data_IF_096211508244
#
_entry.id   IF_096211508244
#
_cell.length_a   1.000
_cell.length_b   1.000
_cell.length_c   1.000
_cell.angle_alpha   90.00
_cell.angle_beta   90.00
_cell.angle_gamma   90.00
#
_symmetry.space_group_name_H-M   'P 1'
#
loop_
_entity.id
_entity.type
_entity.pdbx_description
1 polymer ?
#
# COMPACT_ATOMS: atom_id res chain seq x y z
N UNK A 1 14.87 11.83 -3.33
CA UNK A 1 14.05 12.65 -2.22
C UNK A 1 13.76 14.47 -2.04
N UNK A 2 15.50 14.40 -2.31
CA UNK A 2 15.67 16.64 -2.23
C UNK A 2 14.86 17.11 -3.26
N UNK A 3 14.97 16.23 -4.65
CA UNK A 3 13.97 17.05 -5.71
C UNK A 3 13.02 17.02 -5.48
N UNK A 4 12.40 15.77 -5.12
CA UNK A 4 11.27 15.59 -4.69
C UNK A 4 10.45 16.66 -3.87
N UNK A 5 10.96 17.29 -2.58
CA UNK A 5 10.56 18.20 -1.77
C UNK A 5 10.45 19.06 -2.50
N UNK A 6 11.87 19.91 -3.32
CA UNK A 6 11.38 21.22 -4.12
C UNK A 6 10.47 21.00 -5.07
N UNK A 7 10.09 20.01 -5.68
CA UNK A 7 8.75 19.83 -6.55
C UNK A 7 7.26 20.29 -5.78
N UNK A 8 7.31 19.57 -4.56
CA UNK A 8 6.30 19.58 -4.15
C UNK A 8 6.08 21.01 -3.39
N UNK A 9 7.02 21.66 -2.79
CA UNK A 9 7.26 22.89 -2.59
C UNK A 9 6.94 24.39 -3.54
N UNK A 10 7.31 24.07 -4.74
CA UNK A 10 7.05 24.73 -5.89
C UNK A 10 5.44 24.35 -6.27
N UNK A 11 4.71 23.03 -6.48
CA UNK A 11 3.58 22.84 -6.48
C UNK A 11 2.77 23.81 -5.09
N UNK A 12 3.13 23.72 -4.33
CA UNK A 12 2.54 24.29 -2.99
C UNK A 12 2.29 26.13 -3.34
N UNK A 13 3.75 26.23 -4.12
CA UNK A 13 4.03 28.12 -3.88
C UNK A 13 3.10 28.46 -5.37
N UNK A 14 2.48 27.29 -6.09
CA UNK A 14 1.71 27.65 -7.56
C UNK A 14 0.32 27.88 -6.93
N UNK A 15 -0.15 26.44 -6.09
CA UNK A 15 -1.55 26.15 -5.91
C UNK A 15 -1.19 25.76 -4.23
N UNK A 16 -1.53 27.09 -3.20
CA UNK A 16 -1.49 26.38 -2.06
C UNK A 16 -2.17 25.69 -1.35
N UNK A 17 -3.43 25.68 -1.59
CA UNK A 17 -4.68 24.57 -1.56
C UNK A 17 -4.55 23.45 -2.41
N UNK A 18 -3.69 23.15 -2.82
CA UNK A 18 -3.02 21.59 -3.04
C UNK A 18 -3.13 20.82 -2.51
N UNK A 19 -4.20 20.08 -2.20
CA UNK A 19 -4.40 19.25 -0.65
C UNK A 19 -3.36 18.10 -1.27
N UNK A 20 -3.31 17.34 -2.41
CA UNK A 20 -2.44 16.66 -2.77
C UNK A 20 -0.90 16.44 -2.68
N UNK A 21 -0.61 17.85 -3.10
CA UNK A 21 0.69 18.48 -2.85
C UNK A 21 1.20 18.30 -1.04
N UNK A 22 0.14 18.64 -0.10
CA UNK A 22 0.40 19.23 1.13
C UNK A 22 0.18 17.49 1.61
N UNK A 23 -0.14 16.41 0.83
CA UNK A 23 -0.24 15.31 1.21
C UNK A 23 0.81 14.35 1.06
N UNK A 24 1.11 14.74 -0.01
CA UNK A 24 2.68 13.63 -0.96
C UNK A 24 3.78 14.54 -0.07
N UNK A 25 4.10 15.26 0.18
CA UNK A 25 5.52 16.14 0.90
C UNK A 25 5.03 15.58 2.09
N UNK A 26 3.68 15.40 2.90
CA UNK A 26 3.58 14.84 4.61
C UNK A 26 4.08 13.43 4.53
N UNK A 27 3.71 12.31 2.99
CA UNK A 27 4.43 11.14 3.81
C UNK A 27 6.25 11.56 3.11
N UNK A 28 6.52 12.55 2.35
CA UNK A 28 7.85 12.23 2.79
C UNK A 28 8.78 12.80 3.44
N UNK A 29 7.77 14.11 4.11
CA UNK A 29 8.33 14.09 5.35
C UNK A 29 8.55 13.23 6.35
N UNK A 30 7.01 12.06 6.88
CA UNK A 30 7.51 11.39 7.50
C UNK A 30 8.40 10.58 7.13
N UNK A 31 8.98 10.57 6.01
CA UNK A 31 9.81 9.18 5.57
C UNK A 31 11.37 9.38 5.68
N UNK A 32 11.38 10.89 5.38
CA UNK A 32 12.65 11.57 6.11
C UNK A 32 13.05 11.89 7.74
N UNK A 33 11.88 11.60 8.50
CA UNK A 33 11.56 10.88 9.83
C UNK A 33 11.00 12.87 10.16
N UNK A 34 11.02 13.87 9.48
CA UNK A 34 10.25 15.33 10.07
C UNK A 34 9.11 15.39 10.74
N UNK A 35 8.39 14.79 11.58
CA UNK A 35 7.64 14.46 12.13
C UNK A 35 6.60 15.71 12.39
N UNK A 36 7.12 16.77 12.53
CA UNK A 36 6.39 17.43 13.12
C UNK A 36 5.80 18.10 12.12
N UNK A 37 6.57 18.35 10.85
CA UNK A 37 6.31 19.02 9.95
C UNK A 37 5.28 18.08 8.75
N UNK A 38 5.44 16.80 8.89
CA UNK A 38 4.61 15.91 8.17
C UNK A 38 3.18 16.31 8.78
N UNK A 39 2.72 16.54 10.43
CA UNK A 39 1.98 16.28 10.90
C UNK A 39 1.53 17.97 10.91
N UNK A 40 2.05 18.92 10.31
CA UNK A 40 1.56 20.21 9.99
C UNK A 40 1.03 19.51 8.32
N UNK A 41 1.41 19.65 7.46
CA UNK A 41 0.96 19.08 6.19
C UNK A 41 -0.45 18.58 6.49
N UNK A 42 -0.30 17.22 7.19
CA UNK A 42 -1.37 16.40 7.28
C UNK A 42 -2.15 17.14 7.73
N UNK A 43 -1.97 17.81 9.04
CA UNK A 43 -3.44 19.09 9.31
C UNK A 43 -4.02 19.88 8.53
N UNK A 44 -2.93 20.55 7.21
CA UNK A 44 -3.64 21.60 6.18
C UNK A 44 -4.53 20.71 5.20
N UNK A 45 -4.20 19.51 5.44
CA UNK A 45 -4.98 18.43 4.61
C UNK A 45 -6.53 18.40 5.09
N UNK A 46 -6.48 18.24 6.31
CA UNK A 46 -7.53 17.83 7.51
C UNK A 46 -8.76 19.78 7.11
N UNK A 47 -7.88 20.10 7.30
CA UNK A 47 -8.80 21.20 7.06
C UNK A 47 -9.40 21.84 6.01
N UNK A 48 -8.81 20.96 4.84
CA UNK A 48 -9.58 21.22 3.46
C UNK A 48 -10.62 20.14 3.67
N UNK A 49 -10.13 19.01 3.63
CA UNK A 49 -10.98 17.93 3.73
C UNK A 49 -11.23 17.16 5.03
N UNK A 50 -11.97 17.63 6.23
CA UNK A 50 -12.02 16.98 7.55
C UNK A 50 -12.35 15.22 7.34
N UNK A 51 -12.22 15.41 6.63
CA UNK A 51 -12.86 13.69 6.67
C UNK A 51 -11.96 12.82 5.79
N UNK A 52 -11.16 13.15 5.52
CA UNK A 52 -9.65 12.31 4.74
C UNK A 52 -9.00 11.63 5.72
N UNK A 53 -9.44 10.17 5.08
CA UNK A 53 -9.18 9.22 6.42
C UNK A 53 -7.57 8.72 6.51
N UNK A 54 -7.28 9.07 5.16
CA UNK A 54 -5.39 8.49 5.22
C UNK A 54 -4.64 10.07 5.71
N UNK A 55 -5.28 11.33 5.78
CA UNK A 55 -4.40 11.74 6.23
C UNK A 55 -4.80 11.80 8.07
N UNK A 56 -5.99 11.78 8.30
CA UNK A 56 -6.56 11.17 9.73
C UNK A 56 -5.31 10.13 10.36
N UNK A 57 -5.31 9.17 9.75
CA UNK A 57 -4.58 7.84 10.28
C UNK A 57 -2.91 8.26 10.27
N UNK A 58 -2.75 8.87 9.10
CA UNK A 58 -1.10 9.41 9.04
C UNK A 58 -0.69 10.57 9.94
N UNK A 59 -1.53 11.12 9.92
CA UNK A 59 -1.18 12.42 11.37
C UNK A 59 -1.41 11.40 12.83
N UNK A 60 -2.71 10.72 13.10
CA UNK A 60 -2.48 9.93 14.24
C UNK A 60 -1.39 9.24 14.55
N UNK A 61 -0.90 8.13 13.55
CA UNK A 61 0.69 7.56 13.15
C UNK A 61 1.67 8.64 14.25
N UNK A 62 2.14 9.83 13.27
CA UNK A 62 3.12 10.82 13.53
C UNK A 62 2.37 11.11 15.19
N UNK A 63 1.39 11.67 15.52
CA UNK A 63 0.89 11.78 16.86
C UNK A 63 1.14 10.99 18.29
N UNK A 64 1.37 9.75 17.83
CA UNK A 64 1.65 8.81 18.39
C UNK A 64 3.00 8.63 18.69
N UNK A 65 3.83 9.34 17.87
CA UNK A 65 5.41 8.64 17.60
C UNK A 65 5.79 10.35 18.14
N UNK A 66 5.12 11.78 17.98
CA UNK A 66 5.71 12.60 19.06
C UNK A 66 5.47 13.17 20.57
N UNK A 67 4.50 11.54 20.98
CA UNK A 67 3.76 11.75 22.01
C UNK A 67 2.26 12.34 22.47
N UNK A 68 1.71 12.91 21.52
CA UNK A 68 0.53 13.60 21.50
C UNK A 68 -0.54 12.54 21.53
N UNK A 69 -0.70 11.80 22.92
CA UNK A 69 -1.45 10.57 22.60
C UNK A 69 -3.28 10.69 22.26
N UNK A 70 -3.54 12.02 23.53
CA UNK A 70 -4.95 12.03 23.09
C UNK A 70 -5.29 13.17 21.53
N UNK A 71 -4.19 13.63 20.88
CA UNK A 71 -4.59 13.66 19.27
C UNK A 71 -4.58 12.59 18.40
N UNK A 72 -3.89 11.96 18.82
CA UNK A 72 -3.65 10.49 17.87
C UNK A 72 -4.99 9.44 17.98
N UNK A 73 -4.91 9.56 19.60
CA UNK A 73 -7.22 8.66 19.92
C UNK A 73 -8.31 9.15 19.06
N UNK A 74 -8.26 10.58 19.18
CA UNK A 74 -9.05 11.75 18.49
C UNK A 74 -9.15 11.22 17.04
N UNK A 75 -8.17 11.13 16.47
CA UNK A 75 -8.22 10.96 14.63
C UNK A 75 -7.88 9.23 14.20
N UNK A 76 -7.42 8.30 15.47
CA UNK A 76 -7.99 6.85 15.20
C UNK A 76 -9.54 7.03 15.35
N UNK A 77 -9.77 7.29 16.37
CA UNK A 77 -11.29 7.53 16.79
C UNK A 77 -12.09 7.44 15.29
N UNK A 78 -12.11 8.43 14.63
CA UNK A 78 -12.72 9.08 13.67
C UNK A 78 -12.32 8.18 12.25
N UNK A 79 -11.78 7.36 12.06
CA UNK A 79 -10.74 6.16 11.01
C UNK A 79 -11.77 5.27 12.01
N UNK A 80 -11.65 4.48 12.90
CA UNK A 80 -12.39 3.40 13.09
C UNK A 80 -14.17 3.44 13.11
N UNK A 81 -14.40 4.97 13.64
CA UNK A 81 -15.52 5.11 13.35
C UNK A 81 -16.66 4.59 11.57
N UNK A 82 -15.59 4.98 10.96
CA UNK A 82 -16.08 4.48 9.48
C UNK A 82 -15.60 3.37 9.02
N UNK A 83 -14.65 2.35 9.87
CA UNK A 83 -13.93 1.30 9.72
C UNK A 83 -13.45 0.49 11.26
N UNK A 84 -14.97 -0.01 11.42
CA UNK A 84 -15.12 -0.46 13.16
C UNK A 84 -14.20 -2.10 12.77
N UNK A 85 -13.73 -2.09 11.63
CA UNK A 85 -13.11 -3.75 11.69
C UNK A 85 -11.52 -3.11 11.32
N UNK A 86 -11.06 -1.75 10.89
CA UNK A 86 -9.93 -1.40 10.83
C UNK A 86 -8.95 -1.70 12.09
N UNK A 87 -8.30 -3.12 12.41
CA UNK A 87 -7.67 -3.57 13.34
C UNK A 87 -6.22 -2.76 13.67
N UNK A 88 -5.91 -2.56 12.70
CA UNK A 88 -4.40 -1.66 12.90
C UNK A 88 -4.90 -0.60 13.90
N UNK A 89 -6.30 -0.17 13.41
CA UNK A 89 -6.24 1.56 14.02
C UNK A 89 -6.61 1.51 15.25
N UNK A 90 -7.30 0.16 15.71
CA UNK A 90 -8.08 -0.21 17.02
C UNK A 90 -6.52 -0.60 17.59
N UNK A 91 -5.33 -1.33 17.52
CA UNK A 91 -4.71 -1.63 17.94
C UNK A 91 -3.81 -0.39 18.55
N UNK A 92 -3.50 0.72 17.84
CA UNK A 92 -2.56 2.01 17.85
C UNK A 92 -3.52 2.46 18.96
N UNK A 93 -4.93 2.65 18.68
CA UNK A 93 -5.30 3.14 19.77
C UNK A 93 -5.64 2.65 20.84
N UNK A 94 -5.35 1.61 21.33
CA UNK A 94 -5.09 0.99 21.91
C UNK A 94 -3.74 1.41 23.30
N UNK A 95 -2.37 1.24 22.02
CA UNK A 95 -1.58 1.57 22.73
C UNK A 95 -1.13 3.12 22.95
N UNK A 96 -2.34 4.01 22.69
CA UNK A 96 -2.12 5.29 23.42
C UNK A 96 -3.06 5.62 24.30
N UNK A 97 -4.05 4.82 24.91
CA UNK A 97 -4.68 4.27 25.71
C UNK A 97 -3.99 3.97 27.00
N UNK A 98 -2.86 2.93 26.52
CA UNK A 98 -1.90 2.55 27.40
C UNK A 98 -0.97 3.49 27.95
N UNK A 99 -0.84 4.14 27.09
CA UNK A 99 0.34 5.43 27.37
C UNK A 99 -0.41 6.43 28.21
N UNK A 100 -1.23 6.43 27.87
CA UNK A 100 -2.03 7.72 29.25
C UNK A 100 -2.89 6.79 30.12
N UNK A 101 -2.57 5.81 30.60
CA UNK A 101 -2.99 4.40 31.99
C UNK A 101 -4.44 4.61 31.34
N UNK A 102 -5.40 4.62 30.72
CA UNK A 102 -6.56 3.97 30.41
C UNK A 102 -6.52 2.81 29.67
N UNK A 103 -6.05 1.32 30.92
CA UNK A 103 -6.30 0.49 30.52
C UNK A 103 -7.23 -0.56 30.32
N UNK A 104 -8.43 -0.12 31.03
CA UNK A 104 -9.89 -0.58 30.57
C UNK A 104 -10.35 -0.30 28.89
N UNK A 105 -9.89 0.77 28.46
CA UNK A 105 -10.78 1.33 26.71
C UNK A 105 -9.62 0.51 26.20
N UNK A 106 -8.13 0.11 26.55
CA UNK A 106 -6.77 -0.23 25.52
C UNK A 106 -7.17 -1.89 25.63
N UNK A 107 -7.83 -2.41 26.73
CA UNK A 107 -8.55 -4.11 26.76
C UNK A 107 -9.87 -4.03 26.15
N UNK A 108 -10.46 -2.95 25.94
CA UNK A 108 -11.57 -3.23 25.31
C UNK A 108 -11.33 -3.30 23.24
N UNK A 109 -10.40 -2.24 23.17
CA UNK A 109 -9.87 -2.19 21.89
C UNK A 109 -8.96 -3.30 21.15
N UNK A 110 -7.67 -4.42 22.15
CA UNK A 110 -7.44 -5.36 22.28
C UNK A 110 -8.28 -6.58 22.48
N UNK A 111 -9.75 -6.83 23.17
CA UNK A 111 -10.68 -7.35 22.75
C UNK A 111 -10.98 -7.65 21.53
N UNK A 112 -11.57 -6.44 21.13
CA UNK A 112 -12.44 -6.56 19.55
C UNK A 112 -11.28 -7.03 18.62
N UNK A 113 -10.06 -6.61 18.53
CA UNK A 113 -9.27 -7.21 17.46
C UNK A 113 -9.09 -8.90 17.74
N UNK A 114 -8.82 -9.52 19.18
CA UNK A 114 -8.82 -10.95 19.46
C UNK A 114 -9.99 -11.46 18.52
N UNK A 115 -10.94 -10.99 19.24
CA UNK A 115 -12.40 -11.49 19.39
C UNK A 115 -12.53 -11.64 17.50
N UNK A 116 -11.92 -10.90 16.98
CA UNK A 116 -12.44 -10.72 15.12
C UNK A 116 -11.34 -11.73 14.19
N UNK A 117 -9.99 -11.85 15.51
CA UNK A 117 -9.15 -12.33 14.65
C UNK A 117 -9.28 -14.18 14.84
N UNK A 118 -9.98 -14.45 16.28
CA UNK A 118 -10.62 -15.48 16.80
C UNK A 118 -11.81 -16.42 15.54
N UNK A 119 -12.74 -15.09 15.70
CA UNK A 119 -13.87 -15.64 13.81
C UNK A 119 -13.17 -16.13 12.66
N UNK A 120 -12.07 -14.80 12.91
CA UNK A 120 -11.24 -15.37 11.19
C UNK A 120 -11.02 -17.04 11.27
N UNK A 121 -10.03 -17.61 12.16
CA UNK A 121 -9.76 -18.54 12.29
C UNK A 121 -11.21 -19.95 12.72
N UNK A 122 -12.31 -19.48 13.10
CA UNK A 122 -13.38 -20.57 12.75
C UNK A 122 -14.31 -19.93 11.95
N UNK A 123 -13.82 -19.49 10.43
CA UNK A 123 -14.54 -19.06 9.38
C UNK A 123 -15.33 -18.17 9.28
N UNK A 124 -15.82 -17.62 10.88
CA UNK A 124 -16.89 -16.45 10.98
C UNK A 124 -16.84 -15.05 10.36
N UNK A 125 -15.74 -14.75 9.66
CA UNK A 125 -15.40 -13.86 9.35
C UNK A 125 -16.24 -13.22 8.33
N UNK A 126 -17.37 -12.07 8.14
CA UNK A 126 -17.98 -11.27 7.19
C UNK A 126 -16.83 -10.93 6.68
N UNK A 127 -16.85 -11.68 5.26
CA UNK A 127 -16.20 -10.86 4.47
C UNK A 127 -16.98 -9.99 3.41
N UNK A 128 -16.12 -9.13 3.20
CA UNK A 128 -16.67 -7.57 3.10
C UNK A 128 -17.08 -7.88 1.56
N UNK A 129 -18.56 -7.68 0.84
CA UNK A 129 -18.86 -7.87 0.17
C UNK A 129 -18.21 -7.08 -0.96
N UNK A 130 -17.88 -7.04 -2.28
CA UNK A 130 -17.51 -6.28 -3.53
C UNK A 130 -18.19 -4.74 -3.42
N UNK A 131 -19.45 -4.79 -3.29
CA UNK A 131 -20.13 -3.35 -2.89
C UNK A 131 -18.93 -2.40 -1.88
N UNK A 132 -19.32 -3.58 -0.76
CA UNK A 132 -18.37 -2.44 0.25
C UNK A 132 -16.70 -2.38 0.22
N UNK A 133 -16.10 -3.24 0.09
CA UNK A 133 -14.82 -2.37 -0.99
C UNK A 133 -14.99 -1.54 -2.21
N UNK A 134 -15.46 -1.87 -2.65
CA UNK A 134 -15.72 -0.36 -3.97
C UNK A 134 -15.53 0.70 -2.72
N UNK A 135 -16.84 0.59 -1.81
CA UNK A 135 -16.88 1.76 -1.25
C UNK A 135 -15.79 2.32 -0.36
N UNK A 136 -15.17 1.33 0.23
CA UNK A 136 -14.09 1.69 0.80
C UNK A 136 -13.02 2.12 -0.17
N UNK A 137 -12.95 1.62 -1.10
CA UNK A 137 -11.83 2.47 -2.07
C UNK A 137 -11.98 3.81 -2.24
N UNK A 138 -13.29 3.42 -2.71
CA UNK A 138 -13.77 5.26 -3.56
C UNK A 138 -13.54 6.19 -2.32
N UNK A 139 -13.78 5.76 -0.87
CA UNK A 139 -13.30 6.85 0.55
C UNK A 139 -12.11 7.03 0.44
N UNK A 140 -11.07 6.13 -0.29
CA UNK A 140 -9.92 6.13 -0.08
C UNK A 140 -8.99 6.20 -1.44
N UNK A 141 -9.81 6.62 -2.43
CA UNK A 141 -9.34 7.64 -3.60
C UNK A 141 -9.29 8.61 -3.37
N UNK A 142 -8.46 9.28 -3.08
CA UNK A 142 -8.09 10.56 -3.84
C UNK A 142 -9.01 11.26 -5.12
N UNK A 143 -10.32 12.16 -4.85
CA UNK A 143 -11.12 12.06 -6.13
C UNK A 143 -10.12 12.39 -7.20
N UNK A 144 -9.89 11.68 -8.06
CA UNK A 144 -9.14 11.36 -9.23
C UNK A 144 -9.54 12.18 -10.15
N UNK A 145 -10.74 11.97 -10.47
CA UNK A 145 -11.94 13.13 -11.36
C UNK A 145 -11.24 14.88 -11.13
N UNK A 146 -11.26 14.94 -9.63
CA UNK A 146 -11.19 16.36 -9.23
C UNK A 146 -10.02 16.91 -9.80
N UNK A 147 -8.82 15.50 -9.41
CA UNK A 147 -7.28 16.25 -10.07
C UNK A 147 -7.22 16.46 -11.30
N UNK A 148 -7.93 15.50 -12.40
CA UNK A 148 -7.99 15.81 -13.52
C UNK A 148 -8.40 16.90 -14.74
N UNK A 149 -9.80 17.80 -13.31
CA UNK A 149 -9.61 19.04 -13.62
C UNK A 149 -8.55 20.13 -13.43
N UNK A 150 -8.02 20.06 -12.78
CA UNK A 150 -6.66 20.89 -12.27
C UNK A 150 -5.58 20.90 -13.38
N UNK A 151 -5.58 20.08 -13.84
CA UNK A 151 -4.04 19.44 -14.62
C UNK A 151 -4.32 20.31 -15.99
N UNK A 152 -4.61 21.67 -16.20
CA UNK A 152 -4.17 22.38 -17.25
C UNK A 152 -3.47 21.61 -18.51
N UNK A 153 -4.32 21.10 -18.84
CA UNK A 153 -3.23 20.52 -20.61
C UNK A 153 -2.92 21.35 -21.02
N UNK A 154 -1.04 21.48 -20.73
CA UNK A 154 -0.67 22.40 -21.88
C UNK A 154 -0.97 21.57 -23.03
N UNK A 155 -1.58 22.35 -23.75
CA UNK A 155 -2.15 21.79 -25.42
C UNK A 155 -0.80 21.57 -26.22
N UNK A 156 0.23 21.71 -25.74
CA UNK A 156 1.52 21.75 -26.93
C UNK A 156 2.77 20.61 -26.53
N UNK A 157 2.35 20.09 -24.97
CA UNK A 157 3.02 18.59 -25.14
C UNK A 157 2.06 17.67 -25.45
N UNK A 158 2.69 17.39 -26.44
CA UNK A 158 1.85 16.11 -27.40
C UNK A 158 2.43 14.63 -26.05
N UNK A 159 1.47 14.49 -25.05
CA UNK A 159 1.89 12.91 -24.35
C UNK A 159 2.02 12.14 -25.21
N UNK A 160 2.68 10.98 -25.39
CA UNK A 160 3.22 10.13 -26.64
C UNK A 160 1.72 9.14 -25.65
N UNK A 161 1.01 8.94 -26.67
CA UNK A 161 0.03 8.08 -26.70
C UNK A 161 0.64 6.80 -26.02
N UNK A 162 1.22 6.65 -24.54
CA UNK A 162 1.07 5.24 -24.17
C UNK A 162 0.04 4.12 -24.27
N UNK A 163 -0.25 3.46 -25.30
CA UNK A 163 -1.33 2.49 -25.57
C UNK A 163 -1.63 1.93 -23.96
N UNK A 164 -2.07 1.99 -23.46
CA UNK A 164 -3.44 1.55 -22.07
C UNK A 164 -2.42 -0.21 -21.89
N UNK A 165 -1.69 -0.41 -22.60
CA UNK A 165 -0.81 -1.82 -22.37
C UNK A 165 0.25 -1.78 -21.16
N UNK A 166 0.27 -0.56 -20.52
CA UNK A 166 1.39 -0.16 -19.81
C UNK A 166 0.80 0.18 -18.60
N UNK A 167 -0.61 0.66 -18.47
CA UNK A 167 -0.80 1.08 -17.12
C UNK A 167 -1.37 0.57 -15.54
N UNK A 168 -0.15 -0.72 -15.35
CA UNK A 168 -0.62 -1.66 -14.44
C UNK A 168 -1.69 -2.49 -14.06
N UNK A 169 -2.71 -1.99 -14.66
CA UNK A 169 -4.22 -2.89 -14.90
C UNK A 169 -4.07 -3.39 -15.95
N UNK A 170 -4.18 -4.63 -15.69
CA UNK A 170 -4.80 -5.73 -17.02
C UNK A 170 -6.49 -5.08 -17.09
N UNK A 171 -6.78 -4.37 -18.10
CA UNK A 171 -8.21 -4.03 -18.73
C UNK A 171 -8.25 -4.99 -19.68
N UNK A 172 -7.72 -5.65 -20.23
CA UNK A 172 -8.04 -6.63 -21.33
C UNK A 172 -8.07 -8.26 -21.02
N UNK A 173 -8.98 -8.04 -19.72
CA UNK A 173 -9.34 -9.99 -20.07
C UNK A 173 -8.77 -11.18 -21.05
N UNK A 174 -9.07 -10.24 -22.09
CA UNK A 174 -8.89 -11.49 -23.32
C UNK A 174 -7.13 -11.00 -24.24
N UNK A 175 -6.50 -10.48 -23.49
CA UNK A 175 -5.02 -10.17 -23.80
C UNK A 175 -4.25 -11.63 -22.95
N UNK A 176 -4.43 -12.43 -23.67
CA UNK A 176 -3.85 -13.77 -23.17
C UNK A 176 -1.75 -13.61 -22.71
N UNK A 177 -1.47 -12.67 -22.03
CA UNK A 177 -0.38 -12.03 -21.90
C UNK A 177 0.47 -13.61 -21.43
N UNK A 178 1.25 -14.43 -22.79
CA UNK A 178 2.15 -15.08 -22.45
C UNK A 178 2.96 -14.89 -21.69
N UNK A 179 3.30 -15.15 -20.25
CA UNK A 179 4.16 -14.97 -19.54
C UNK A 179 5.30 -16.02 -20.07
N UNK A 180 6.54 -15.22 -20.60
CA UNK A 180 7.79 -16.28 -20.94
C UNK A 180 8.09 -16.72 -19.21
N UNK A 181 8.31 -17.72 -19.09
CA UNK A 181 9.24 -18.06 -17.66
C UNK A 181 10.27 -18.21 -17.93
N UNK A 182 10.90 -17.16 -16.91
CA UNK A 182 11.99 -17.29 -16.77
C UNK A 182 12.79 -18.33 -16.11
N UNK A 183 13.36 -18.69 -17.11
CA UNK A 183 14.77 -20.50 -17.01
C UNK A 183 15.86 -19.65 -16.14
N UNK A 184 15.93 -20.54 -14.97
CA UNK A 184 17.51 -20.61 -14.56
C UNK A 184 17.79 -21.85 -15.00
N UNK A 185 19.01 -21.83 -15.20
CA UNK A 185 20.12 -23.22 -15.24
C UNK A 185 20.60 -22.88 -13.86
N UNK A 186 19.98 -24.43 -13.20
CA UNK A 186 20.46 -24.83 -11.40
C UNK A 186 20.71 -25.61 -11.42
N UNK A 187 21.87 -26.41 -10.89
CA UNK A 187 22.65 -27.38 -10.38
C UNK A 187 21.67 -28.35 -9.34
N UNK A 188 20.58 -27.56 -8.62
CA UNK A 188 19.74 -27.75 -7.88
C UNK A 188 17.89 -28.11 -8.25
N UNK A 189 17.65 -29.30 -8.12
CA UNK A 189 16.57 -29.89 -8.28
C UNK A 189 15.28 -28.86 -7.32
N UNK A 190 14.27 -27.91 -7.92
CA UNK A 190 13.71 -27.46 -6.66
C UNK A 190 12.77 -28.13 -7.15
N UNK A 191 11.77 -28.77 -6.16
CA UNK A 191 10.41 -29.63 -5.56
C UNK A 191 9.74 -28.36 -4.89
N UNK A 192 9.62 -27.71 -5.19
CA UNK A 192 8.16 -26.87 -4.90
C UNK A 192 7.05 -27.21 -5.10
N UNK A 193 6.29 -28.51 -4.40
CA UNK A 193 5.21 -29.57 -4.29
C UNK A 193 4.19 -28.72 -5.01
N UNK A 194 3.65 -27.88 -5.79
CA UNK A 194 2.48 -27.66 -6.55
C UNK A 194 2.27 -27.51 -8.05
N UNK A 195 4.07 -27.28 -8.83
CA UNK A 195 4.00 -27.50 -10.42
C UNK A 195 5.28 -27.81 -10.96
N UNK A 196 5.73 -29.33 -10.97
CA UNK A 196 7.19 -29.55 -11.10
C UNK A 196 6.66 -29.22 -13.02
N UNK A 197 7.28 -28.52 -13.37
CA UNK A 197 7.69 -28.52 -14.94
C UNK A 197 8.44 -28.12 -15.10
N UNK A 198 9.05 -29.39 -15.53
CA UNK A 198 10.88 -29.80 -15.61
C UNK A 198 10.88 -29.91 -17.09
N UNK A 199 11.18 -28.55 -17.75
CA UNK A 199 11.53 -28.38 -19.15
C UNK A 199 12.77 -29.12 -19.70
N UNK A 200 12.66 -30.18 -20.38
CA UNK A 200 13.74 -30.85 -20.56
C UNK A 200 14.15 -30.16 -22.10
N UNK A 201 15.60 -29.77 -21.53
CA UNK A 201 16.40 -28.98 -23.28
C UNK A 201 17.45 -30.05 -23.44
N UNK A 202 17.16 -30.65 -24.55
CA UNK A 202 17.65 -31.35 -25.32
C UNK A 202 19.58 -30.92 -25.45
N UNK A 203 19.48 -29.60 -25.37
CA UNK A 203 20.89 -29.40 -25.67
C UNK A 203 21.74 -29.23 -23.93
N UNK A 204 20.96 -29.36 -23.03
CA UNK A 204 21.10 -29.43 -21.62
C UNK A 204 21.27 -30.73 -20.99
N UNK A 205 20.55 -31.84 -21.73
CA UNK A 205 20.84 -33.59 -21.80
C UNK A 205 21.88 -34.21 -22.41
N UNK A 206 22.07 -33.75 -23.37
CA UNK A 206 23.21 -33.74 -24.46
C UNK A 206 24.94 -33.01 -23.34
N UNK A 207 24.60 -32.26 -22.87
CA UNK A 207 25.43 -31.36 -22.02
C UNK A 207 25.80 -32.70 -21.24
N UNK A 208 24.57 -32.82 -20.40
CA UNK A 208 25.27 -33.85 -19.07
C UNK A 208 25.26 -35.42 -18.97
N UNK A 209 24.88 -35.61 -20.31
CA UNK A 209 25.72 -37.07 -20.91
C UNK A 209 26.89 -37.11 -21.25
N UNK A 210 27.26 -36.30 -22.21
CA UNK A 210 28.30 -35.90 -22.63
C UNK A 210 29.73 -35.50 -21.85
N UNK A 211 29.39 -34.64 -20.89
CA UNK A 211 29.86 -34.25 -19.60
C UNK A 211 30.58 -34.54 -18.41
N UNK A 212 29.19 -35.78 -17.85
CA UNK A 212 29.46 -36.39 -16.82
C UNK A 212 29.10 -35.54 -15.42
N UNK A 213 29.01 -34.37 -15.83
CA UNK A 213 29.50 -33.66 -14.55
C UNK A 213 28.95 -33.88 -13.35
N UNK A 214 29.95 -33.42 -11.94
CA UNK A 214 29.94 -33.97 -10.98
C UNK A 214 28.42 -33.44 -10.21
N UNK A 215 27.59 -32.33 -10.63
CA UNK A 215 26.19 -31.83 -10.68
C UNK A 215 25.66 -31.48 -11.60
N UNK A 216 24.09 -32.45 -12.21
CA UNK A 216 23.46 -32.33 -13.16
C UNK A 216 23.16 -30.99 -13.49
N UNK A 217 23.06 -30.22 -14.63
CA UNK A 217 22.35 -29.29 -14.99
C UNK A 217 20.91 -29.26 -15.00
N UNK A 218 20.36 -28.38 -14.48
CA UNK A 218 18.40 -28.92 -14.50
C UNK A 218 17.91 -26.99 -15.40
N UNK A 219 16.84 -27.48 -16.01
CA UNK A 219 16.72 -26.13 -16.36
C UNK A 219 14.86 -26.11 -15.41
N UNK A 220 15.38 -24.61 -14.48
CA UNK A 220 13.98 -24.49 -13.58
C UNK A 220 13.15 -23.45 -13.89
N UNK A 221 12.23 -23.34 -13.47
CA UNK A 221 11.52 -22.01 -13.00
C UNK A 221 11.21 -21.83 -12.04
N UNK A 222 11.77 -20.35 -11.46
CA UNK A 222 11.64 -20.16 -10.21
C UNK A 222 10.57 -19.43 -9.84
N UNK A 223 9.49 -19.98 -9.08
CA UNK A 223 8.26 -19.19 -8.85
C UNK A 223 8.88 -18.18 -7.56
N UNK A 224 8.47 -16.92 -8.26
CA UNK A 224 8.41 -15.69 -7.94
C UNK A 224 7.29 -15.77 -6.52
#
# INVERSE_FOLDING_TARGET
LRNAMEDYDKAIDMDPNNFISHYNRGLLRQTLGDDNRAINDFSFVLRLEPNNLLALYNRAILLDKTGSYRSAISDYTRVINKFPNFWAGLLSRAKCYRRLGMTAKAELDEFRVFKAQMNKHIGLQQRWSRGKLRQVRKLSDIDVEKYDQWVVQDSEVSTPEYKNEYRGYVQNRDVATKFMPMFILSYQRYSNGINNFELIDKDVEAFNTKVNPVHMLYITCRPD
#
